data_IF_610987477922
#
_entry.id   IF_610987477922
#
_cell.length_a   1.000
_cell.length_b   1.000
_cell.length_c   1.000
_cell.angle_alpha   90.00
_cell.angle_beta   90.00
_cell.angle_gamma   90.00
#
_symmetry.space_group_name_H-M   'P 1'
#
loop_
_entity.id
_entity.type
_entity.pdbx_description
1 polymer ?
#
# COMPACT_ATOMS: atom_id res chain seq x y z
N UNK A 1 51.50 -19.96 -25.35
CA UNK A 1 50.55 -19.75 -24.14
C UNK A 1 49.44 -18.84 -23.88
N UNK A 2 48.17 -19.03 -24.55
CA UNK A 2 47.33 -17.67 -24.42
C UNK A 2 46.69 -17.18 -23.10
N UNK A 3 47.59 -16.72 -22.55
CA UNK A 3 46.98 -16.06 -20.74
C UNK A 3 45.78 -14.81 -21.29
N UNK A 4 44.23 -15.72 -21.89
CA UNK A 4 43.44 -14.77 -21.74
C UNK A 4 43.27 -13.85 -20.81
N UNK A 5 42.82 -11.85 -20.74
CA UNK A 5 42.59 -11.56 -19.67
C UNK A 5 40.81 -11.22 -19.76
N UNK A 6 40.55 -12.35 -19.07
CA UNK A 6 38.74 -12.12 -18.93
C UNK A 6 38.97 -10.74 -18.31
N UNK A 7 37.73 -10.30 -19.47
CA UNK A 7 37.11 -8.98 -18.81
C UNK A 7 35.70 -9.41 -18.35
N UNK A 8 36.02 -8.70 -17.37
CA UNK A 8 34.68 -8.64 -16.06
C UNK A 8 33.80 -7.47 -16.72
N UNK A 9 32.96 -8.07 -17.69
CA UNK A 9 31.48 -7.89 -18.25
C UNK A 9 31.00 -7.78 -17.32
N UNK A 10 30.11 -7.17 -16.25
CA UNK A 10 29.55 -7.71 -15.09
C UNK A 10 30.26 -6.45 -13.51
N UNK A 11 29.35 -5.49 -13.37
CA UNK A 11 29.53 -4.38 -12.96
C UNK A 11 29.14 -4.97 -11.49
N UNK A 12 30.04 -5.30 -10.90
CA UNK A 12 30.30 -5.77 -9.15
C UNK A 12 30.01 -4.68 -9.15
N UNK A 13 28.82 -4.26 -7.68
CA UNK A 13 28.16 -5.05 -6.63
C UNK A 13 26.73 -5.14 -6.24
N UNK A 14 26.87 -6.52 -6.50
CA UNK A 14 25.37 -7.15 -6.05
C UNK A 14 26.28 -7.28 -4.17
N UNK A 15 25.00 -7.96 -3.07
CA UNK A 15 25.18 -7.24 -2.24
C UNK A 15 26.07 -7.02 -0.67
N UNK A 16 25.18 -5.99 -0.55
CA UNK A 16 24.38 -6.22 0.53
C UNK A 16 23.02 -5.31 1.15
N UNK A 17 22.08 -5.27 -0.12
CA UNK A 17 20.79 -4.75 0.09
C UNK A 17 20.22 -5.59 1.03
N UNK A 18 20.06 -5.69 2.25
CA UNK A 18 19.28 -6.65 3.05
C UNK A 18 17.86 -5.71 2.97
N UNK A 19 16.52 -6.71 3.04
CA UNK A 19 15.38 -7.11 2.89
C UNK A 19 15.05 -5.73 4.12
N UNK A 20 15.47 -5.52 5.14
CA UNK A 20 15.94 -4.96 5.93
C UNK A 20 16.31 -3.03 5.97
N UNK A 21 17.18 -3.05 5.32
CA UNK A 21 17.47 -1.86 4.83
C UNK A 21 16.64 -0.89 4.00
N UNK A 22 15.88 -1.95 2.93
CA UNK A 22 14.57 -1.77 2.25
C UNK A 22 13.72 -1.44 3.37
N UNK A 23 12.79 -2.08 4.00
CA UNK A 23 12.10 -2.05 5.05
C UNK A 23 11.99 -0.74 5.46
N UNK A 24 13.57 -0.43 6.47
CA UNK A 24 13.58 0.65 6.64
C UNK A 24 13.62 2.32 6.12
N UNK A 25 13.93 2.22 4.93
CA UNK A 25 13.41 3.24 3.98
C UNK A 25 12.12 3.38 4.05
N UNK A 26 10.97 2.54 3.80
CA UNK A 26 9.98 2.65 3.76
C UNK A 26 9.28 3.57 5.17
N UNK A 27 9.97 2.94 6.82
CA UNK A 27 9.56 3.68 7.83
C UNK A 27 9.78 4.80 8.25
N UNK A 28 11.17 5.62 7.78
CA UNK A 28 11.99 6.38 8.45
C UNK A 28 11.43 7.68 7.47
N UNK A 29 10.47 7.49 6.15
CA UNK A 29 10.21 8.28 4.97
C UNK A 29 8.40 8.58 5.04
N UNK A 30 8.80 8.40 3.38
CA UNK A 30 7.07 7.90 3.20
C UNK A 30 6.66 6.64 3.14
N UNK A 31 5.69 6.36 3.38
CA UNK A 31 4.82 5.10 2.99
C UNK A 31 5.36 4.13 1.77
N UNK A 32 5.26 5.29 0.93
CA UNK A 32 5.27 4.90 -0.37
C UNK A 32 6.16 5.38 -1.36
N UNK A 33 6.77 4.04 -2.16
CA UNK A 33 7.70 4.60 -3.27
C UNK A 33 8.04 3.45 -4.31
N UNK A 34 7.90 4.11 -5.63
CA UNK A 34 8.53 3.94 -6.87
C UNK A 34 9.96 2.58 -6.69
N UNK A 35 9.98 1.96 -7.37
CA UNK A 35 10.76 0.61 -8.24
C UNK A 35 12.28 2.21 -8.36
N UNK A 36 11.75 2.98 -9.21
CA UNK A 36 12.94 3.83 -9.40
C UNK A 36 13.44 4.63 -8.18
N UNK A 37 12.52 5.42 -7.05
CA UNK A 37 13.22 5.81 -5.97
C UNK A 37 14.00 4.86 -5.20
N UNK A 38 13.25 3.47 -5.13
CA UNK A 38 14.36 2.54 -4.35
C UNK A 38 15.39 2.20 -5.00
N UNK A 39 15.83 2.87 -6.51
CA UNK A 39 17.08 2.06 -7.10
C UNK A 39 17.63 3.66 -7.04
N UNK A 40 17.16 4.28 -7.12
CA UNK A 40 18.13 5.02 -7.02
C UNK A 40 18.68 5.81 -5.54
N UNK A 41 17.76 5.31 -4.71
CA UNK A 41 18.15 5.72 -3.44
C UNK A 41 19.73 4.54 -2.55
N UNK A 42 19.60 3.51 -3.39
CA UNK A 42 20.11 2.27 -2.79
C UNK A 42 21.53 1.91 -4.01
N UNK A 43 21.37 2.75 -5.17
CA UNK A 43 22.07 3.05 -6.47
C UNK A 43 22.83 1.66 -6.92
N UNK A 44 21.13 1.21 -7.14
CA UNK A 44 20.95 -0.13 -8.15
C UNK A 44 20.52 0.27 -9.35
N UNK A 45 20.20 -1.33 -9.96
CA UNK A 45 19.62 -0.57 -11.29
C UNK A 45 17.94 -1.32 -10.75
N UNK A 46 17.01 -0.17 -11.58
CA UNK A 46 15.65 -0.64 -11.29
C UNK A 46 15.17 -2.00 -11.30
N UNK A 47 15.63 -2.68 -12.20
CA UNK A 47 14.98 -4.15 -12.27
C UNK A 47 15.50 -4.67 -11.28
N UNK A 48 16.75 -4.90 -10.57
CA UNK A 48 17.19 -5.34 -9.22
C UNK A 48 16.24 -4.55 -8.21
N UNK A 49 15.88 -3.42 -7.84
CA UNK A 49 14.97 -2.88 -7.29
C UNK A 49 13.48 -3.46 -7.70
N UNK A 50 13.16 -3.89 -8.38
CA UNK A 50 11.86 -4.20 -8.62
C UNK A 50 11.76 -5.56 -8.28
N UNK A 51 13.17 -6.41 -8.53
CA UNK A 51 12.96 -7.78 -8.45
C UNK A 51 12.72 -8.54 -6.82
N UNK A 52 13.64 -7.33 -6.30
CA UNK A 52 13.35 -7.13 -4.68
C UNK A 52 12.29 -6.84 -4.10
N UNK A 53 11.57 -5.73 -4.81
CA UNK A 53 10.66 -5.30 -3.84
C UNK A 53 9.22 -6.46 -4.40
N UNK A 54 9.53 -7.12 -5.61
CA UNK A 54 8.39 -8.54 -5.64
C UNK A 54 8.81 -9.50 -4.89
N UNK A 55 10.00 -9.94 -4.08
CA UNK A 55 10.02 -10.38 -3.37
C UNK A 55 9.59 -9.96 -1.85
N UNK A 56 9.92 -8.88 -1.56
CA UNK A 56 8.58 -8.66 -0.58
C UNK A 56 7.75 -8.35 -0.78
N UNK A 57 6.87 -8.31 -1.58
CA UNK A 57 5.01 -8.29 -2.01
C UNK A 57 4.93 -9.94 -2.01
N UNK A 58 6.03 -10.73 -1.88
CA UNK A 58 5.87 -12.28 -1.97
C UNK A 58 5.63 -12.12 -0.19
N UNK A 59 6.59 -11.96 0.58
CA UNK A 59 6.59 -12.28 1.65
C UNK A 59 5.65 -11.74 2.75
N UNK A 60 4.85 -10.77 1.87
CA UNK A 60 3.72 -10.09 2.71
C UNK A 60 4.43 -9.00 3.78
N UNK A 61 5.17 -8.46 3.26
CA UNK A 61 5.94 -7.09 3.95
C UNK A 61 5.69 -5.47 2.85
N UNK A 62 5.34 -6.07 1.55
CA UNK A 62 4.95 -4.84 1.20
C UNK A 62 3.77 -5.34 0.22
N UNK A 63 3.12 -4.01 -0.27
CA UNK A 63 1.87 -4.66 -1.33
C UNK A 63 2.80 -3.54 -2.26
N UNK A 64 1.89 -3.90 -3.72
CA UNK A 64 1.74 -3.49 -4.85
C UNK A 64 1.04 -2.68 -5.42
N UNK A 65 0.81 -1.75 -5.96
CA UNK A 65 -0.67 -1.30 -6.36
C UNK A 65 0.09 -0.18 -7.85
N UNK A 66 -0.75 -0.35 -8.76
CA UNK A 66 -1.11 0.48 -10.14
C UNK A 66 -2.08 1.32 -9.83
N UNK A 67 -1.02 2.79 -10.07
CA UNK A 67 -2.27 4.13 -9.63
C UNK A 67 -2.28 4.18 -11.33
N UNK A 68 -2.93 3.76 -11.82
CA UNK A 68 -3.40 3.85 -13.60
C UNK A 68 -2.26 3.26 -14.40
N UNK A 69 -2.19 3.08 -15.87
CA UNK A 69 -1.85 2.52 -17.08
C UNK A 69 -0.88 2.31 -16.37
N UNK A 70 1.16 3.01 -16.12
CA UNK A 70 2.27 2.72 -15.88
C UNK A 70 2.75 2.91 -14.43
N UNK A 71 2.21 3.97 -13.74
CA UNK A 71 2.51 3.96 -12.26
C UNK A 71 2.82 3.07 -11.64
N UNK A 72 3.53 2.15 -11.04
CA UNK A 72 3.29 1.47 -9.59
C UNK A 72 4.05 1.77 -8.48
N UNK A 73 3.28 1.93 -7.56
CA UNK A 73 3.83 2.21 -6.20
C UNK A 73 3.85 1.29 -5.12
N UNK A 74 4.75 1.34 -4.36
CA UNK A 74 4.94 -0.22 -3.23
C UNK A 74 4.84 0.73 -2.23
N UNK A 75 4.03 0.06 -0.73
CA UNK A 75 4.07 0.77 0.25
C UNK A 75 4.05 -0.81 1.34
N UNK A 76 4.18 -0.02 2.58
CA UNK A 76 4.90 -0.86 3.30
C UNK A 76 3.22 -1.55 3.88
N UNK A 77 2.81 -2.66 4.10
CA UNK A 77 1.75 -3.21 5.01
C UNK A 77 2.11 -3.40 6.21
N UNK A 78 1.47 -2.76 7.46
CA UNK A 78 1.75 -2.81 8.72
C UNK A 78 0.88 -3.68 9.22
N UNK A 79 1.01 -5.12 9.16
CA UNK A 79 -0.12 -5.95 9.25
C UNK A 79 -1.17 -5.52 9.40
N UNK A 80 -2.27 -5.21 8.75
CA UNK A 80 -3.48 -4.95 8.26
C UNK A 80 -3.96 -6.81 7.33
N UNK A 81 -3.41 -7.41 8.45
CA UNK A 81 -4.22 -8.69 7.98
C UNK A 81 -5.70 -8.56 8.13
N UNK A 82 -6.32 -8.12 7.05
CA UNK A 82 -7.37 -7.83 6.27
C UNK A 82 -7.45 -8.86 5.21
N UNK A 83 -7.01 -10.20 5.77
CA UNK A 83 -8.26 -11.66 5.61
C UNK A 83 -9.59 -10.43 5.62
N UNK A 84 -10.44 -10.95 4.55
CA UNK A 84 -11.68 -10.47 5.24
C UNK A 84 -12.38 -11.89 5.40
N UNK A 85 -11.86 -12.11 7.00
CA UNK A 85 -11.92 -13.24 8.13
C UNK A 85 -13.65 -12.24 8.23
N UNK A 86 -14.55 -13.61 7.22
CA UNK A 86 -15.80 -13.25 7.50
C UNK A 86 -16.43 -13.98 8.70
N UNK A 87 -16.25 -12.99 9.65
CA UNK A 87 -16.08 -13.93 11.04
C UNK A 87 -16.49 -12.83 11.91
N UNK A 88 -17.21 -11.54 12.04
CA UNK A 88 -17.48 -10.84 13.15
C UNK A 88 -18.85 -10.85 13.20
N UNK A 89 -19.90 -12.12 12.85
CA UNK A 89 -20.94 -11.72 13.24
C UNK A 89 -21.57 -11.41 14.38
N UNK A 90 -20.96 -11.43 15.35
CA UNK A 90 -21.52 -11.49 16.72
C UNK A 90 -20.39 -10.00 17.41
N UNK A 91 -20.04 -9.06 16.31
CA UNK A 91 -19.88 -7.73 16.55
C UNK A 91 -21.31 -7.03 17.68
N UNK A 92 -21.04 -6.87 18.82
CA UNK A 92 -22.26 -6.34 19.71
C UNK A 92 -22.07 -4.74 19.51
N UNK A 93 -21.41 -4.39 18.31
CA UNK A 93 -21.89 -3.03 17.88
C UNK A 93 -22.67 -2.99 16.70
N UNK A 94 -23.25 -4.14 16.09
CA UNK A 94 -24.06 -4.02 14.92
C UNK A 94 -24.89 -5.38 15.35
N UNK A 95 -24.77 -5.95 16.83
CA UNK A 95 -25.92 -6.57 17.77
C UNK A 95 -26.37 -5.85 18.34
N UNK A 96 -26.49 -4.51 18.49
CA UNK A 96 -27.44 -3.17 19.31
C UNK A 96 -28.55 -3.31 18.46
N UNK A 97 -29.80 -3.36 19.50
CA UNK A 97 -30.85 -3.31 18.64
C UNK A 97 -31.33 -2.16 18.31
N UNK A 98 -31.21 -2.28 16.29
CA UNK A 98 -32.29 -1.12 15.80
C UNK A 98 -33.10 -0.66 16.39
N UNK A 99 -32.58 0.70 17.02
CA UNK A 99 -34.01 1.69 17.00
C UNK A 99 -35.19 1.75 15.95
N UNK A 100 -36.23 0.83 15.77
CA UNK A 100 -37.25 1.17 14.92
C UNK A 100 -37.80 1.95 15.50
N UNK A 101 -37.85 3.07 14.82
CA UNK A 101 -38.47 4.73 15.13
C UNK A 101 -39.65 3.67 14.53
N UNK A 102 -40.82 3.90 15.32
CA UNK A 102 -42.38 3.32 14.64
C UNK A 102 -43.42 4.24 13.95
N UNK A 103 -42.42 5.16 13.46
CA UNK A 103 -43.00 6.31 12.48
C UNK A 103 -42.28 6.23 11.55
N UNK A 104 -42.91 5.76 10.18
CA UNK A 104 -42.82 6.32 8.88
C UNK A 104 -41.89 8.44 8.75
N UNK A 105 -40.84 8.73 8.88
CA UNK A 105 -40.29 9.38 8.29
C UNK A 105 -41.07 10.42 7.11
N UNK A 106 -42.43 10.35 7.05
CA UNK A 106 -42.90 11.30 5.31
C UNK A 106 -41.86 11.67 5.21
N UNK A 107 -41.08 11.79 3.66
CA UNK A 107 -40.02 12.32 2.68
C UNK A 107 -40.27 13.85 2.95
N UNK A 108 -41.44 14.38 2.55
CA UNK A 108 -42.62 15.61 2.52
C UNK A 108 -41.50 16.69 3.88
N UNK A 109 -41.13 16.08 4.75
CA UNK A 109 -40.51 16.72 6.00
C UNK A 109 -39.40 16.91 6.42
N UNK A 110 -38.23 15.93 5.32
CA UNK A 110 -37.45 16.64 5.14
C UNK A 110 -36.71 17.85 4.22
N UNK A 111 -37.69 17.97 3.76
CA UNK A 111 -37.01 19.37 3.13
C UNK A 111 -36.95 20.78 3.11
N UNK A 112 -37.83 21.06 4.97
CA UNK A 112 -37.51 22.09 5.37
C UNK A 112 -36.31 22.62 5.94
N UNK A 113 -35.44 21.63 6.01
CA UNK A 113 -34.18 21.32 6.68
C UNK A 113 -33.21 21.92 5.68
N UNK A 114 -33.36 21.80 4.34
CA UNK A 114 -32.26 22.26 3.25
C UNK A 114 -32.28 23.70 2.62
N UNK A 115 -34.01 24.07 2.76
CA UNK A 115 -34.41 25.12 2.09
C UNK A 115 -35.28 26.01 3.10
N UNK A 116 -34.44 26.47 4.74
CA UNK A 116 -34.74 27.40 4.95
C UNK A 116 -34.21 29.21 4.41
N UNK A 117 -35.43 29.90 4.13
CA UNK A 117 -34.78 30.79 3.37
C UNK A 117 -34.13 31.60 4.32
N UNK A 118 -33.16 31.93 4.28
CA UNK A 118 -32.10 33.33 4.89
C UNK A 118 -32.30 34.06 4.98
N UNK A 119 -33.59 34.49 5.37
CA UNK A 119 -34.61 36.18 5.41
C UNK A 119 -33.41 37.15 6.03
N UNK A 120 -33.19 37.91 5.23
CA UNK A 120 -31.80 39.14 5.84
C UNK A 120 -32.84 40.24 6.56
#
# INVERSE_FOLDING_TARGET
MSGNTERDNGGKFESDLRDEDIMSHFTEGRPFHTAQEVADQFGIDRSTAYRRLRQLVEKGKLEKVSLGSRTVVWWYTAETATTPDEGASDDPLFSAPTFSADEPVDEDEIDDVLYGEIEG
#
